data_IF_150927091896
#
_entry.id   IF_150927091896
#
_cell.length_a   1.000
_cell.length_b   1.000
_cell.length_c   1.000
_cell.angle_alpha   90.00
_cell.angle_beta   90.00
_cell.angle_gamma   90.00
#
_symmetry.space_group_name_H-M   'P 1'
#
loop_
_entity.id
_entity.type
_entity.pdbx_description
1 polymer ?
#
# COMPACT_ATOMS: atom_id res chain seq x y z
N UNK A 1 -38.55 31.19 26.24
CA UNK A 1 -37.63 30.50 25.39
C UNK A 1 -38.90 30.11 24.49
N UNK A 2 -39.08 31.58 22.89
CA UNK A 2 -40.35 30.56 22.60
C UNK A 2 -39.37 29.71 21.64
N UNK A 3 -40.46 28.94 21.51
CA UNK A 3 -40.26 27.66 20.18
C UNK A 3 -39.60 28.18 18.58
N UNK A 4 -40.18 29.42 18.51
CA UNK A 4 -39.87 30.24 17.27
C UNK A 4 -38.50 30.22 17.33
N UNK A 5 -37.50 31.00 18.50
CA UNK A 5 -36.63 31.71 18.57
C UNK A 5 -35.15 30.27 18.84
N UNK A 6 -36.05 29.02 19.17
CA UNK A 6 -34.90 27.65 19.16
C UNK A 6 -34.70 27.48 17.46
N UNK A 7 -35.59 27.72 16.58
CA UNK A 7 -35.86 27.09 15.44
C UNK A 7 -34.80 28.23 14.57
N UNK A 8 -34.97 29.54 14.88
CA UNK A 8 -33.94 30.40 14.52
C UNK A 8 -32.66 30.73 14.55
N UNK A 9 -32.48 30.02 15.74
CA UNK A 9 -31.05 29.75 16.58
C UNK A 9 -30.51 28.48 15.62
N UNK A 10 -31.46 27.78 15.67
CA UNK A 10 -31.19 26.54 14.99
C UNK A 10 -30.18 26.76 13.40
N UNK A 11 -31.32 27.10 12.73
CA UNK A 11 -31.04 27.33 10.90
C UNK A 11 -29.92 28.44 11.07
N UNK A 12 -29.79 29.05 12.20
CA UNK A 12 -28.03 29.97 12.24
C UNK A 12 -26.81 29.06 12.54
N UNK A 13 -27.04 28.66 13.27
CA UNK A 13 -25.74 27.14 13.46
C UNK A 13 -26.14 26.39 12.51
N UNK A 14 -26.82 25.80 12.36
CA UNK A 14 -26.88 25.28 10.66
C UNK A 14 -26.23 25.82 9.72
N UNK A 15 -26.36 27.39 9.27
CA UNK A 15 -25.89 27.61 7.95
C UNK A 15 -24.24 27.89 8.42
N UNK A 16 -23.96 28.07 9.71
CA UNK A 16 -22.51 28.36 10.26
C UNK A 16 -21.74 27.32 10.39
N UNK A 17 -22.60 25.97 10.65
CA UNK A 17 -21.60 24.48 10.88
C UNK A 17 -21.73 24.05 9.21
N UNK A 18 -22.61 24.25 8.24
CA UNK A 18 -22.25 23.92 6.58
C UNK A 18 -21.15 24.96 6.22
N UNK A 19 -20.72 26.18 6.55
CA UNK A 19 -19.75 27.08 6.28
C UNK A 19 -18.66 26.38 6.99
N UNK A 20 -18.27 26.22 7.90
CA UNK A 20 -16.72 25.20 8.37
C UNK A 20 -16.53 24.07 7.82
N UNK A 21 -17.91 23.37 7.40
CA UNK A 21 -17.62 21.78 6.62
C UNK A 21 -17.03 22.16 5.41
N UNK A 22 -17.55 22.93 4.48
CA UNK A 22 -17.34 23.44 3.28
C UNK A 22 -15.84 23.93 3.09
N UNK A 23 -14.87 24.55 4.40
CA UNK A 23 -13.89 25.00 4.94
C UNK A 23 -12.75 23.85 4.88
N UNK A 24 -13.57 22.84 5.79
CA UNK A 24 -12.88 21.70 5.70
C UNK A 24 -12.71 20.78 4.70
N UNK A 25 -13.25 20.09 4.06
CA UNK A 25 -13.22 19.51 2.61
C UNK A 25 -13.05 20.51 1.18
N UNK A 26 -12.69 21.77 1.83
CA UNK A 26 -11.82 22.55 0.35
C UNK A 26 -10.22 22.43 1.15
N UNK A 27 -10.28 22.25 2.56
CA UNK A 27 -8.72 21.85 3.01
C UNK A 27 -7.96 20.34 2.66
N UNK A 28 -9.07 19.39 2.90
CA UNK A 28 -9.21 18.69 2.79
C UNK A 28 -8.62 17.74 1.41
N UNK A 29 -9.60 18.64 0.51
CA UNK A 29 -9.32 18.55 -1.05
C UNK A 29 -7.67 18.92 -1.23
N UNK A 30 -7.16 20.13 -0.67
CA UNK A 30 -5.96 20.85 -1.62
C UNK A 30 -4.89 20.18 -0.79
N UNK A 31 -4.76 19.47 0.63
CA UNK A 31 -4.13 18.53 1.30
C UNK A 31 -3.92 17.15 -0.06
N UNK A 32 -5.42 16.67 0.12
CA UNK A 32 -4.75 15.63 -0.59
C UNK A 32 -4.23 15.73 -2.27
N UNK A 33 -4.21 17.12 -2.86
CA UNK A 33 -3.86 17.43 -4.21
C UNK A 33 -2.19 17.65 -4.15
N UNK A 34 -1.67 17.96 -3.02
CA UNK A 34 -0.70 18.14 -2.80
C UNK A 34 0.29 17.92 -2.14
N UNK A 35 0.14 16.35 -1.76
CA UNK A 35 0.53 15.23 -1.37
C UNK A 35 0.50 14.07 -2.56
N UNK A 36 -0.82 13.96 -2.44
CA UNK A 36 -0.23 12.91 -4.44
C UNK A 36 0.67 12.96 -5.17
N UNK A 37 1.45 13.90 -5.19
CA UNK A 37 2.95 13.81 -6.03
C UNK A 37 4.19 13.05 -5.15
N UNK A 38 4.14 13.69 -3.70
CA UNK A 38 4.96 13.38 -2.83
C UNK A 38 4.43 11.56 -2.68
N UNK A 39 2.91 10.60 -2.24
CA UNK A 39 2.74 9.86 -2.07
C UNK A 39 3.13 8.94 -3.37
N UNK A 40 3.26 9.26 -4.63
CA UNK A 40 3.39 8.86 -5.63
C UNK A 40 5.37 8.47 -5.49
N UNK A 41 6.07 9.52 -5.64
CA UNK A 41 7.46 9.59 -5.19
C UNK A 41 7.90 8.37 -4.09
N UNK A 42 7.93 8.64 -2.73
CA UNK A 42 7.04 7.15 -2.25
C UNK A 42 7.03 6.00 -2.81
N UNK A 43 6.20 5.34 -3.41
CA UNK A 43 5.76 4.49 -4.18
C UNK A 43 6.54 3.85 -4.62
N UNK A 44 7.04 5.02 -5.78
CA UNK A 44 8.30 4.89 -6.86
C UNK A 44 9.53 4.61 -6.53
N UNK A 45 10.07 5.15 -4.65
CA UNK A 45 11.27 4.33 -3.76
C UNK A 45 11.20 3.24 -3.44
N UNK A 46 10.17 2.98 -2.85
CA UNK A 46 9.63 1.63 -2.55
C UNK A 46 9.50 0.70 -2.94
N UNK A 47 9.28 0.71 -4.38
CA UNK A 47 9.06 -0.29 -5.90
C UNK A 47 10.18 -0.36 -6.42
N UNK A 48 11.46 0.91 -6.25
CA UNK A 48 12.66 0.61 -6.71
C UNK A 48 13.46 -0.12 -5.75
N UNK A 49 13.13 -0.11 -4.52
CA UNK A 49 14.01 -0.74 -3.47
C UNK A 49 13.28 -2.37 -3.58
N UNK A 50 12.04 -2.79 -4.04
CA UNK A 50 11.56 -3.97 -3.74
C UNK A 50 12.47 -4.59 -4.58
N UNK A 51 12.08 -3.50 -6.37
CA UNK A 51 12.64 -4.30 -7.62
C UNK A 51 14.01 -5.01 -7.10
N UNK A 52 14.95 -3.85 -6.31
CA UNK A 52 16.66 -3.83 -6.20
C UNK A 52 16.90 -5.65 -6.09
N UNK A 53 16.12 -5.46 -4.64
CA UNK A 53 16.38 -6.50 -3.59
C UNK A 53 15.43 -7.77 -3.95
N UNK A 54 14.47 -7.91 -4.36
CA UNK A 54 13.52 -9.20 -4.24
C UNK A 54 14.02 -9.66 -5.94
N UNK A 55 15.22 -10.25 -6.03
CA UNK A 55 15.38 -10.58 -7.30
C UNK A 55 15.26 -12.09 -7.41
N UNK A 56 14.92 -13.10 -8.65
CA UNK A 56 14.94 -14.03 -8.62
C UNK A 56 16.90 -14.97 -8.74
N UNK A 57 17.06 -16.08 -9.09
CA UNK A 57 18.32 -16.74 -9.05
C UNK A 57 19.00 -15.91 -9.95
N UNK A 58 18.51 -15.86 -11.35
CA UNK A 58 18.91 -15.01 -12.34
C UNK A 58 19.36 -13.48 -12.29
N UNK A 59 19.02 -13.01 -11.26
CA UNK A 59 18.98 -11.29 -10.95
C UNK A 59 17.70 -10.58 -11.38
N UNK A 60 16.40 -11.27 -12.28
CA UNK A 60 15.26 -10.96 -12.74
C UNK A 60 14.49 -10.63 -11.26
N UNK A 61 14.18 -9.09 -10.90
CA UNK A 61 13.10 -8.34 -10.09
C UNK A 61 11.68 -9.18 -10.21
N UNK A 62 11.42 -9.80 -9.01
CA UNK A 62 10.09 -10.49 -9.01
C UNK A 62 8.91 -9.53 -8.68
N UNK A 63 7.73 -9.70 -9.53
CA UNK A 63 6.70 -8.92 -9.73
C UNK A 63 5.28 -10.36 -9.07
N UNK A 64 4.35 -9.49 -8.82
CA UNK A 64 2.70 -9.43 -8.42
C UNK A 64 2.22 -10.39 -9.72
N UNK A 65 2.23 -11.82 -9.49
CA UNK A 65 1.49 -12.66 -10.75
C UNK A 65 2.21 -13.43 -11.20
N UNK A 66 3.50 -13.43 -11.18
CA UNK A 66 4.84 -14.36 -11.45
C UNK A 66 4.71 -15.61 -10.65
N UNK A 67 5.38 -16.87 -11.69
CA UNK A 67 5.29 -17.90 -10.84
C UNK A 67 6.78 -18.29 -10.64
N UNK A 68 7.28 -18.53 -9.76
CA UNK A 68 8.32 -19.30 -8.79
C UNK A 68 8.35 -20.44 -8.81
N UNK A 69 9.89 -20.81 -9.13
CA UNK A 69 9.83 -22.36 -9.28
C UNK A 69 11.08 -22.79 -8.13
N UNK A 70 11.02 -23.73 -7.06
CA UNK A 70 12.45 -24.36 -6.42
C UNK A 70 12.34 -25.43 -6.50
N UNK A 71 13.46 -26.60 -6.49
CA UNK A 71 13.19 -27.86 -6.42
C UNK A 71 12.09 -28.37 -7.11
N UNK A 72 11.57 -28.11 -8.22
CA UNK A 72 10.34 -28.77 -8.88
C UNK A 72 9.09 -28.04 -8.16
N UNK A 73 8.70 -27.76 -6.85
CA UNK A 73 7.63 -26.57 -7.12
C UNK A 73 7.60 -25.13 -7.30
N UNK A 74 6.33 -25.42 -7.43
CA UNK A 74 5.35 -24.30 -8.14
C UNK A 74 5.25 -23.38 -6.85
N UNK A 75 5.28 -21.69 -7.20
CA UNK A 75 4.78 -20.61 -6.27
C UNK A 75 4.53 -19.25 -6.61
N UNK A 76 3.26 -19.35 -6.59
CA UNK A 76 2.35 -18.08 -7.35
C UNK A 76 2.52 -16.41 -6.57
N UNK A 77 3.53 -15.65 -6.92
CA UNK A 77 3.64 -14.35 -6.05
C UNK A 77 2.44 -13.80 -6.41
N UNK A 78 1.56 -13.38 -4.84
CA UNK A 78 0.13 -12.82 -4.52
C UNK A 78 0.69 -11.20 -4.38
N UNK A 79 2.05 -11.20 -3.40
CA UNK A 79 2.16 -9.90 -3.08
C UNK A 79 3.75 -9.73 -2.90
N UNK A 80 3.94 -8.09 -2.81
CA UNK A 80 5.74 -7.85 -2.83
C UNK A 80 5.77 -6.72 -1.36
N UNK A 81 6.31 -6.74 -0.34
CA UNK A 81 5.84 -5.67 0.56
C UNK A 81 7.39 -4.91 1.36
N UNK A 82 7.86 -3.79 1.34
CA UNK A 82 8.04 -3.81 2.84
C UNK A 82 7.48 -4.18 4.33
N UNK A 83 8.64 -5.29 5.40
CA UNK A 83 7.56 -5.42 6.27
C UNK A 83 8.21 -4.17 7.44
N UNK A 84 7.31 -3.42 7.67
CA UNK A 84 7.58 -1.68 8.15
C UNK A 84 7.33 -2.34 9.80
N UNK A 85 8.35 -1.95 10.82
CA UNK A 85 8.45 -1.92 12.12
C UNK A 85 8.31 -0.08 12.18
N UNK A 86 8.83 0.02 11.19
CA UNK A 86 9.20 2.13 11.44
C UNK A 86 9.51 1.94 9.94
N UNK A 87 9.15 3.28 9.20
CA UNK A 87 9.53 3.86 8.01
C UNK A 87 10.55 3.44 7.32
N UNK A 88 11.38 2.10 7.20
CA UNK A 88 12.92 1.92 6.94
C UNK A 88 12.34 1.12 5.93
N UNK A 89 13.07 1.60 4.70
CA UNK A 89 13.31 0.48 3.33
C UNK A 89 14.56 -0.35 4.02
N UNK A 90 14.36 -1.57 3.98
CA UNK A 90 15.13 -2.67 4.60
C UNK A 90 15.03 -4.00 4.76
N UNK A 91 13.71 -4.82 4.84
CA UNK A 91 12.71 -5.93 5.40
C UNK A 91 11.95 -5.98 3.95
N UNK A 92 12.35 -6.22 2.84
CA UNK A 92 12.06 -6.62 1.74
C UNK A 92 11.46 -7.95 1.43
N UNK A 93 9.67 -8.08 1.24
CA UNK A 93 9.40 -9.79 1.40
C UNK A 93 8.51 -9.48 -0.18
N UNK A 94 8.52 -11.03 -0.21
CA UNK A 94 7.49 -11.49 -1.08
C UNK A 94 6.54 -12.65 -0.59
N UNK A 95 5.24 -12.49 -0.92
CA UNK A 95 4.19 -13.24 -0.47
C UNK A 95 3.73 -13.97 -1.75
N UNK A 96 3.78 -15.70 -1.07
CA UNK A 96 3.68 -16.46 -2.29
C UNK A 96 3.06 -17.79 -1.84
N UNK A 97 1.97 -18.22 -2.77
CA UNK A 97 1.47 -19.38 -2.73
C UNK A 97 1.70 -20.79 -3.57
N UNK A 98 2.01 -21.52 -2.23
CA UNK A 98 2.41 -22.99 -2.75
C UNK A 98 1.47 -23.59 -3.65
N UNK A 99 1.96 -24.29 -4.52
CA UNK A 99 1.09 -24.95 -4.95
C UNK A 99 0.32 -26.10 -4.61
N UNK A 100 -0.61 -25.77 -4.89
CA UNK A 100 -2.00 -27.30 -3.63
C UNK A 100 -2.27 -26.59 -2.38
N UNK A 101 -1.73 -25.72 -1.69
CA UNK A 101 -1.54 -25.18 -0.79
C UNK A 101 -2.62 -24.11 -0.38
N UNK A 102 -3.22 -24.06 0.75
CA UNK A 102 -4.33 -22.56 0.80
C UNK A 102 -3.50 -21.78 1.35
N UNK A 103 -2.34 -21.35 2.25
CA UNK A 103 -1.55 -20.81 3.03
C UNK A 103 -0.63 -19.80 2.22
N UNK A 104 -0.51 -18.85 2.18
CA UNK A 104 0.48 -18.05 1.77
C UNK A 104 1.72 -18.09 2.60
N UNK A 105 3.07 -17.82 2.36
CA UNK A 105 4.21 -17.60 2.80
C UNK A 105 4.97 -16.48 2.46
N UNK A 106 5.77 -15.66 3.24
CA UNK A 106 6.42 -14.76 3.51
C UNK A 106 7.90 -15.03 3.33
N UNK A 107 8.68 -14.94 2.22
CA UNK A 107 9.48 -15.06 1.93
C UNK A 107 10.48 -13.63 1.98
N UNK A 108 11.94 -13.97 2.64
CA UNK A 108 12.53 -12.82 2.45
C UNK A 108 13.75 -12.93 1.42
N UNK A 109 14.54 -11.62 1.50
CA UNK A 109 15.40 -11.34 0.14
C UNK A 109 16.73 -12.58 0.45
N UNK A 110 17.04 -12.91 1.68
CA UNK A 110 18.14 -14.28 1.53
C UNK A 110 17.77 -15.50 0.78
N UNK A 111 16.34 -15.85 1.20
CA UNK A 111 16.06 -17.17 0.70
C UNK A 111 15.39 -16.73 -0.91
N UNK A 112 15.12 -15.69 -1.34
CA UNK A 112 14.17 -15.86 -2.75
C UNK A 112 15.40 -16.03 -3.63
N UNK A 113 16.33 -15.74 -3.27
CA UNK A 113 17.87 -15.67 -4.08
C UNK A 113 17.90 -17.16 -4.75
N UNK A 114 17.32 -17.93 -4.50
CA UNK A 114 17.60 -19.55 -4.67
C UNK A 114 15.83 -19.70 -5.72
N UNK A 115 15.09 -19.41 -6.24
CA UNK A 115 13.83 -19.20 -6.50
C UNK A 115 14.37 -18.92 -8.25
N UNK A 116 13.81 -19.40 -8.81
CA UNK A 116 13.76 -19.09 -10.32
C UNK A 116 12.31 -18.45 -11.09
N UNK A 117 12.46 -17.44 -11.78
CA UNK A 117 10.85 -17.27 -12.31
C UNK A 117 10.94 -17.90 -13.95
N UNK A 118 9.56 -18.97 -13.73
CA UNK A 118 9.17 -19.67 -15.11
C UNK A 118 7.88 -18.82 -15.17
N UNK A 119 8.02 -17.76 -16.44
CA UNK A 119 6.92 -17.65 -17.24
C UNK A 119 7.54 -16.37 -17.64
#
# INVERSE_FOLDING_TARGET
MEISERFNDAELLTKSVLAIMDKKKAIEARYKEETAPLDQEIIELENAFLDKYLIDSTGKPIKKGMILEKEGKSYKVLNRYQQCFIRYLGNARVSVLPDGKKGAIDIGVGEIQDYTIVG
#
